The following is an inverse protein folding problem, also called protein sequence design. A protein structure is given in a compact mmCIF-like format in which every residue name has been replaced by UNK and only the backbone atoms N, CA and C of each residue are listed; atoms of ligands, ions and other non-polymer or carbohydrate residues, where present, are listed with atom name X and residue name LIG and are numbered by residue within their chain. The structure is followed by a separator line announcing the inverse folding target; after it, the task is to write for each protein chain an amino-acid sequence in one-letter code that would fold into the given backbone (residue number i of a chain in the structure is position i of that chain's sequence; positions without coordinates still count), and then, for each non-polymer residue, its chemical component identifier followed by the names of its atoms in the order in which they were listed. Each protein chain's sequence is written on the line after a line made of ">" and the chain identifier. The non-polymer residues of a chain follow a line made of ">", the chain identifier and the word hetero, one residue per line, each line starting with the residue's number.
data_IF_550623499771
#
_entry.id   IF_550623499771
#
_cell.length_a   1.000
_cell.length_b   1.000
_cell.length_c   1.000
_cell.angle_alpha   90.00
_cell.angle_beta   90.00
_cell.angle_gamma   90.00
#
_symmetry.space_group_name_H-M   'P 1'
#
loop_
_entity.id
_entity.type
_entity.pdbx_description
1 polymer ?
#
# COMPACT_ATOMS: atom_id res chain seq x y z
N UNK A 1 -31.19 -4.58 -16.61
CA UNK A 1 -30.02 -4.33 -15.65
C UNK A 1 -30.04 -4.89 -14.41
N UNK A 2 -30.63 -5.15 -13.39
CA UNK A 2 -30.82 -5.95 -12.15
C UNK A 2 -30.46 -7.43 -12.74
N UNK A 3 -30.67 -8.28 -13.19
CA UNK A 3 -30.54 -9.51 -13.33
C UNK A 3 -28.99 -9.70 -14.01
N UNK A 4 -28.42 -8.93 -14.21
CA UNK A 4 -26.38 -8.61 -14.93
C UNK A 4 -25.74 -8.55 -13.70
N UNK A 5 -26.00 -7.55 -13.21
CA UNK A 5 -25.04 -7.75 -11.40
C UNK A 5 -25.48 -8.88 -10.93
N UNK A 6 -26.28 -9.60 -10.38
CA UNK A 6 -26.71 -10.59 -9.43
C UNK A 6 -25.92 -11.84 -10.00
N UNK A 7 -25.60 -12.10 -11.35
CA UNK A 7 -25.08 -12.93 -12.25
C UNK A 7 -23.47 -12.39 -11.52
N UNK A 8 -22.88 -11.89 -12.06
CA UNK A 8 -21.76 -11.37 -11.99
C UNK A 8 -21.00 -11.70 -10.53
N UNK A 9 -22.21 -11.02 -9.03
CA UNK A 9 -21.90 -11.54 -7.82
C UNK A 9 -21.99 -13.18 -7.36
N UNK A 10 -22.84 -13.58 -8.20
CA UNK A 10 -22.68 -14.96 -8.23
C UNK A 10 -21.48 -15.74 -8.43
N UNK A 11 -21.11 -15.50 -9.34
CA UNK A 11 -19.84 -16.13 -10.60
C UNK A 11 -18.94 -16.04 -9.71
N UNK A 12 -18.02 -14.77 -9.02
CA UNK A 12 -17.15 -14.16 -7.96
C UNK A 12 -17.34 -14.89 -6.81
N UNK A 13 -18.22 -15.33 -6.56
CA UNK A 13 -18.38 -16.15 -4.90
C UNK A 13 -18.36 -17.73 -5.08
N UNK A 14 -18.52 -18.07 -6.64
CA UNK A 14 -18.56 -19.78 -7.01
C UNK A 14 -16.19 -19.68 -6.95
N UNK A 15 -15.79 -18.98 -7.64
CA UNK A 15 -14.64 -18.53 -8.09
C UNK A 15 -13.87 -18.15 -6.47
N UNK A 16 -14.52 -17.36 -5.66
CA UNK A 16 -13.48 -17.69 -4.14
C UNK A 16 -13.56 -19.03 -3.27
N UNK A 17 -14.88 -19.68 -3.73
CA UNK A 17 -14.89 -21.17 -3.46
C UNK A 17 -13.81 -22.04 -3.56
N UNK A 18 -13.06 -21.76 -4.95
CA UNK A 18 -12.71 -22.47 -5.72
C UNK A 18 -11.16 -22.72 -5.59
N UNK A 19 -10.50 -21.26 -5.23
CA UNK A 19 -9.23 -20.68 -4.89
C UNK A 19 -8.30 -21.67 -4.70
N UNK A 20 -7.64 -22.88 -4.29
CA UNK A 20 -6.80 -23.73 -3.75
C UNK A 20 -5.17 -22.97 -3.19
N UNK A 21 -5.00 -22.50 -4.55
CA UNK A 21 -3.46 -21.69 -3.75
C UNK A 21 -3.81 -20.53 -4.23
N UNK A 22 -3.62 -19.41 -3.83
CA UNK A 22 -3.01 -17.42 -4.25
C UNK A 22 -1.84 -17.51 -4.99
N UNK A 23 -0.86 -17.84 -4.40
CA UNK A 23 0.48 -17.72 -4.95
C UNK A 23 0.50 -19.00 -6.47
N UNK A 24 -0.14 -19.62 -6.37
CA UNK A 24 -0.24 -20.69 -8.56
C UNK A 24 -1.36 -19.42 -8.59
N UNK A 25 -2.32 -19.23 -8.35
CA UNK A 25 -3.20 -17.80 -8.92
C UNK A 25 -2.51 -16.62 -9.47
N UNK A 26 -1.63 -16.26 -8.52
CA UNK A 26 -0.81 -15.50 -8.80
C UNK A 26 0.43 -15.31 -9.66
N UNK A 27 1.12 -16.52 -9.61
CA UNK A 27 2.20 -16.82 -10.48
C UNK A 27 2.00 -16.72 -12.24
N UNK A 28 0.28 -16.85 -12.57
CA UNK A 28 -0.11 -17.00 -13.74
C UNK A 28 -0.79 -15.77 -14.48
N UNK A 29 -0.82 -14.67 -12.85
CA UNK A 29 -0.84 -13.23 -13.81
C UNK A 29 -0.13 -12.49 -14.76
N UNK A 30 -0.58 -12.84 -16.06
CA UNK A 30 0.14 -12.02 -17.14
C UNK A 30 0.92 -10.76 -16.33
N UNK A 31 2.58 -10.87 -16.95
CA UNK A 31 3.29 -9.71 -16.37
C UNK A 31 3.80 -8.35 -17.73
N UNK A 32 2.68 -7.74 -17.95
CA UNK A 32 3.14 -6.76 -18.95
C UNK A 32 4.36 -5.73 -18.05
N UNK A 33 4.80 -5.14 -18.87
CA UNK A 33 6.10 -4.10 -18.03
C UNK A 33 5.34 -2.72 -17.65
N UNK A 34 3.64 -2.39 -18.07
CA UNK A 34 2.96 -1.98 -17.16
C UNK A 34 2.81 -2.07 -15.84
N UNK A 35 2.16 -3.55 -15.13
CA UNK A 35 1.72 -4.33 -14.29
C UNK A 35 3.43 -3.75 -13.32
N UNK A 36 4.53 -4.95 -14.07
CA UNK A 36 5.70 -4.70 -13.45
C UNK A 36 6.37 -3.14 -13.33
N UNK A 37 5.74 -2.35 -13.86
CA UNK A 37 6.59 -0.80 -13.04
C UNK A 37 5.22 -0.23 -12.49
N UNK A 38 4.13 -0.54 -12.44
CA UNK A 38 3.60 -0.54 -11.12
C UNK A 38 4.15 -0.73 -9.67
N UNK A 39 4.65 -1.90 -9.30
CA UNK A 39 5.05 -2.18 -8.00
C UNK A 39 6.24 -1.67 -8.36
N UNK A 40 7.23 -1.34 -9.18
CA UNK A 40 8.65 -0.66 -8.98
C UNK A 40 8.68 0.22 -8.26
N UNK A 41 9.55 0.40 -7.27
CA UNK A 41 10.00 0.87 -6.20
C UNK A 41 9.37 0.55 -4.52
N UNK A 42 8.26 0.40 -4.92
CA UNK A 42 7.38 0.08 -3.86
C UNK A 42 7.41 -0.92 -2.68
N UNK A 43 8.02 -1.76 -3.53
CA UNK A 43 9.04 -2.81 -2.36
C UNK A 43 9.79 -3.82 -3.76
N UNK A 44 10.64 -4.29 -2.62
CA UNK A 44 11.90 -5.20 -3.33
C UNK A 44 11.02 -6.98 -3.22
N UNK A 45 10.85 -6.99 -1.95
CA UNK A 45 9.87 -8.20 -0.91
C UNK A 45 8.98 -8.02 -0.50
N UNK A 46 7.72 -8.70 -0.87
CA UNK A 46 6.59 -8.62 0.19
C UNK A 46 6.14 -9.97 0.52
N UNK A 47 5.49 -10.04 1.37
CA UNK A 47 5.61 -11.09 2.35
C UNK A 47 4.13 -11.23 2.30
N UNK A 48 3.14 -12.42 1.65
CA UNK A 48 2.13 -11.93 1.55
C UNK A 48 1.08 -13.82 2.20
N UNK A 49 0.36 -13.24 3.41
CA UNK A 49 -0.65 -14.36 4.03
C UNK A 49 -2.23 -14.06 3.54
N UNK A 50 -2.44 -15.27 3.09
CA UNK A 50 -3.99 -15.09 2.91
C UNK A 50 -5.03 -15.57 4.37
N UNK A 51 -5.82 -14.54 4.43
CA UNK A 51 -7.15 -15.12 5.75
C UNK A 51 -7.88 -16.10 5.28
N UNK A 52 -8.02 -17.34 6.02
CA UNK A 52 -8.34 -18.18 5.51
C UNK A 52 -8.16 -19.29 4.92
N UNK A 53 -6.39 -19.14 4.73
CA UNK A 53 -5.62 -19.84 3.80
C UNK A 53 -4.53 -20.50 4.13
N UNK A 54 -3.78 -21.79 4.31
CA UNK A 54 -2.86 -21.87 4.48
C UNK A 54 -1.28 -21.41 4.03
N UNK A 55 -2.15 -20.76 2.76
CA UNK A 55 -0.82 -19.76 1.79
C UNK A 55 -0.11 -18.97 2.43
N UNK A 56 0.90 -19.28 2.28
CA UNK A 56 2.12 -18.26 2.50
C UNK A 56 3.20 -18.10 1.61
N UNK A 57 3.37 -16.59 0.97
CA UNK A 57 4.61 -16.84 -0.02
C UNK A 57 5.13 -15.20 -0.11
N UNK A 58 6.15 -15.02 -0.74
CA UNK A 58 6.93 -14.24 -0.86
C UNK A 58 7.01 -13.73 -2.02
N UNK A 59 6.36 -12.17 -2.40
CA UNK A 59 6.66 -11.66 -3.91
C UNK A 59 7.54 -11.02 -3.79
N UNK A 60 8.54 -11.07 -5.01
CA UNK A 60 10.10 -10.72 -5.16
C UNK A 60 9.80 -9.71 -6.60
N UNK A 61 10.16 -7.84 -6.30
CA UNK A 61 10.44 -7.08 -7.58
C UNK A 61 11.48 -7.37 -7.75
N UNK A 62 12.02 -7.77 -8.95
CA UNK A 62 13.51 -7.94 -9.39
C UNK A 62 13.85 -7.02 -10.71
N UNK A 63 13.03 -5.70 -10.33
CA UNK A 63 13.23 -4.87 -11.40
C UNK A 63 12.35 -4.98 -12.96
N UNK A 64 13.00 -5.61 -13.61
CA UNK A 64 11.66 -5.90 -14.84
C UNK A 64 10.96 -7.09 -14.96
N UNK A 65 10.79 -7.88 -14.19
CA UNK A 65 9.62 -8.57 -13.60
C UNK A 65 9.48 -9.30 -12.25
N UNK A 66 8.62 -10.15 -11.71
CA UNK A 66 7.87 -10.15 -10.54
C UNK A 66 8.23 -11.54 -10.33
N UNK A 67 8.72 -12.51 -8.91
CA UNK A 67 8.45 -13.75 -8.74
C UNK A 67 8.09 -14.18 -7.85
N UNK A 68 7.49 -14.88 -8.15
CA UNK A 68 6.90 -16.10 -5.91
C UNK A 68 8.10 -17.18 -5.36
N UNK A 69 8.16 -17.01 -4.06
CA UNK A 69 8.51 -18.30 -3.69
C UNK A 69 7.32 -18.42 -2.35
N UNK A 70 7.29 -20.25 -2.20
CA UNK A 70 6.58 -20.58 -1.36
C UNK A 70 7.32 -19.90 0.43
N UNK A 71 6.44 -20.04 1.52
CA UNK A 71 6.93 -19.17 2.58
C UNK A 71 7.26 -17.43 2.21
N UNK A 72 7.57 -17.85 3.98
CA UNK A 72 7.46 -15.96 3.61
C UNK A 72 8.92 -15.85 4.53
N UNK A 73 10.20 -15.23 3.04
CA UNK A 73 11.15 -15.11 3.30
C UNK A 73 11.79 -13.96 4.78
N UNK A 74 13.05 -14.51 5.29
CA UNK A 74 13.35 -13.74 6.85
C UNK A 74 13.46 -12.68 6.73
N UNK A 75 14.14 -11.57 5.34
CA UNK A 75 14.63 -10.50 4.59
C UNK A 75 13.66 -9.74 3.66
N UNK A 76 11.74 -9.78 4.15
CA UNK A 76 11.08 -9.10 3.62
C UNK A 76 10.99 -7.80 3.94
N UNK A 77 10.41 -6.80 3.23
CA UNK A 77 10.70 -5.35 3.26
C UNK A 77 8.92 -4.95 4.03
N UNK A 78 7.91 -5.55 3.59
CA UNK A 78 6.33 -5.92 4.06
C UNK A 78 5.91 -7.08 4.28
N UNK A 79 5.17 -7.07 5.50
CA UNK A 79 4.46 -8.30 5.44
C UNK A 79 2.89 -7.86 5.28
N UNK A 80 1.99 -8.52 4.12
CA UNK A 80 0.22 -7.73 3.95
C UNK A 80 -0.19 -9.11 4.34
N UNK A 81 -1.35 -9.19 4.94
CA UNK A 81 -2.42 -9.65 5.17
C UNK A 81 -3.03 -9.30 4.00
N UNK A 82 -3.97 -10.69 3.15
CA UNK A 82 -4.99 -10.36 1.86
C UNK A 82 -6.22 -11.22 2.05
N UNK A 83 -7.30 -11.01 1.94
CA UNK A 83 -8.84 -12.01 2.01
C UNK A 83 -8.25 -12.91 0.48
N UNK A 84 -9.25 -13.75 0.33
CA UNK A 84 -9.21 -14.40 -0.89
C UNK A 84 -9.59 -13.03 -2.34
N UNK A 85 -10.54 -12.35 -2.19
CA UNK A 85 -11.33 -11.54 -3.01
C UNK A 85 -10.11 -10.74 -3.13
N UNK A 86 -8.75 -10.19 -2.42
CA UNK A 86 -7.70 -9.60 -3.20
C UNK A 86 -7.24 -10.13 -4.14
N UNK A 87 -7.33 -11.62 -3.66
CA UNK A 87 -6.38 -12.48 -4.95
C UNK A 87 -6.97 -12.42 -6.32
N UNK A 88 -8.05 -12.52 -6.21
CA UNK A 88 -9.03 -12.51 -7.51
C UNK A 88 -9.43 -11.16 -7.89
N UNK A 89 -9.34 -10.08 -7.49
CA UNK A 89 -9.18 -8.79 -8.06
C UNK A 89 -7.70 -8.39 -8.69
N UNK A 90 -6.76 -9.02 -8.33
CA UNK A 90 -5.43 -9.09 -9.03
C UNK A 90 -5.13 -9.68 -9.93
N UNK A 91 -5.69 -10.86 -9.80
CA UNK A 91 -6.16 -11.50 -11.57
C UNK A 91 -7.40 -10.81 -12.51
N UNK A 92 -8.12 -10.73 -11.95
CA UNK A 92 -9.12 -9.68 -13.03
C UNK A 92 -7.99 -8.54 -13.56
N UNK A 93 -7.46 -7.74 -12.60
CA UNK A 93 -6.77 -6.28 -13.28
C UNK A 93 -5.35 -6.65 -14.08
N UNK A 94 -4.96 -7.73 -14.12
CA UNK A 94 -4.13 -8.02 -14.78
C UNK A 94 -4.47 -8.38 -16.14
N UNK A 95 -5.52 -8.74 -16.50
CA UNK A 95 -6.06 -9.32 -17.84
C UNK A 95 -6.00 -8.15 -19.16
N UNK A 96 -6.04 -7.68 -19.23
CA UNK A 96 -5.76 -6.38 -19.99
C UNK A 96 -4.49 -6.08 -20.09
N UNK A 97 -3.82 -6.01 -19.16
CA UNK A 97 -2.57 -6.07 -19.16
C UNK A 97 -1.74 -4.19 -19.09
N UNK A 98 -3.00 -3.80 -18.04
CA UNK A 98 -3.06 -1.86 -17.78
C UNK A 98 -3.56 -1.91 -16.48
N UNK A 99 -3.23 -0.64 -15.87
CA UNK A 99 -3.58 -0.33 -14.82
C UNK A 99 -4.49 0.65 -14.63
N UNK A 100 -5.55 0.94 -14.80
CA UNK A 100 -6.37 2.02 -14.27
C UNK A 100 -6.70 3.16 -13.02
N UNK A 101 -7.10 4.02 -13.65
CA UNK A 101 -7.22 4.26 -12.05
C UNK A 101 -8.10 4.13 -11.17
N UNK A 102 -9.09 3.05 -11.23
CA UNK A 102 -9.80 2.27 -10.81
C UNK A 102 -9.17 1.21 -9.96
N UNK A 103 -8.30 0.43 -10.78
CA UNK A 103 -7.70 -0.81 -10.24
C UNK A 103 -6.99 -0.11 -9.35
N UNK A 104 -5.95 0.40 -9.83
CA UNK A 104 -4.69 1.49 -8.52
C UNK A 104 -5.64 1.52 -7.37
N UNK A 105 -6.43 2.33 -7.56
CA UNK A 105 -7.26 2.71 -6.33
C UNK A 105 -7.30 1.13 -5.32
N UNK A 106 -8.39 0.01 -6.29
CA UNK A 106 -8.60 -1.11 -5.64
C UNK A 106 -7.20 -2.00 -4.94
N UNK A 107 -6.13 -1.52 -5.63
CA UNK A 107 -4.75 -2.54 -5.49
C UNK A 107 -4.09 -1.64 -4.08
N UNK A 108 -4.88 -0.33 -4.14
CA UNK A 108 -3.97 0.52 -2.69
C UNK A 108 -4.75 0.48 -1.60
N UNK A 109 -6.12 0.43 -1.91
CA UNK A 109 -7.01 0.02 -1.19
C UNK A 109 -7.30 -0.81 -0.01
N UNK A 110 -6.21 -2.23 -0.71
CA UNK A 110 -5.75 -3.31 0.68
C UNK A 110 -4.80 -3.23 0.70
N UNK A 111 -3.23 -2.26 0.53
CA UNK A 111 -2.44 -2.10 0.32
C UNK A 111 -1.83 -1.08 1.26
N UNK A 112 -2.83 0.45 1.74
CA UNK A 112 -2.10 1.27 1.70
C UNK A 112 -2.10 1.63 3.47
N UNK A 113 -3.31 0.90 3.70
CA UNK A 113 -3.20 0.38 5.36
C UNK A 113 -2.10 -0.56 6.15
N UNK A 114 -1.88 -1.55 5.33
CA UNK A 114 -0.77 -2.27 6.26
C UNK A 114 1.15 -2.38 5.26
N UNK A 115 0.82 -1.63 4.29
CA UNK A 115 2.25 -0.66 3.86
C UNK A 115 2.77 0.47 4.63
N UNK A 116 1.80 1.21 5.41
CA UNK A 116 1.90 2.60 5.84
C UNK A 116 2.46 1.76 7.32
N UNK A 117 1.68 0.48 7.89
CA UNK A 117 1.77 0.21 9.32
C UNK A 117 3.18 -0.10 9.08
N UNK A 118 3.90 -1.04 8.41
CA UNK A 118 5.40 -1.67 8.22
C UNK A 118 6.59 -0.69 7.79
N UNK A 119 6.27 0.59 6.94
CA UNK A 119 6.58 1.33 6.69
C UNK A 119 7.12 2.16 7.88
N UNK A 120 6.16 2.49 8.95
CA UNK A 120 6.19 2.97 10.07
C UNK A 120 6.98 2.42 11.51
N UNK A 121 7.36 1.25 11.10
CA UNK A 121 8.15 0.46 12.41
C UNK A 121 9.55 0.50 12.08
N UNK A 122 10.12 1.13 10.76
CA UNK A 122 11.34 1.61 10.62
C UNK A 122 11.85 3.06 11.88
N UNK A 123 12.97 2.58 12.28
CA UNK A 123 13.19 3.29 13.25
C UNK A 123 13.55 4.76 13.26
N UNK A 124 14.08 4.68 11.91
CA UNK A 124 14.64 6.50 11.36
C UNK A 124 13.57 7.03 11.51
N UNK A 125 12.02 6.77 10.83
CA UNK A 125 10.68 7.38 10.82
C UNK A 125 10.41 8.07 12.51
N UNK A 126 10.52 6.89 13.56
CA UNK A 126 10.02 6.88 14.77
C UNK A 126 11.18 7.92 15.60
N UNK A 127 12.39 8.65 15.12
CA UNK A 127 13.31 9.55 15.86
C UNK A 127 12.70 10.83 15.74
N UNK A 128 12.25 11.37 16.90
CA UNK A 128 11.55 12.06 17.45
C UNK A 128 12.05 13.73 16.66
N UNK A 129 13.24 13.99 16.80
CA UNK A 129 13.63 15.24 16.82
C UNK A 129 14.04 15.31 14.95
N UNK A 130 14.12 14.15 14.12
CA UNK A 130 13.97 14.63 12.82
C UNK A 130 12.73 14.62 12.62
N UNK A 131 11.32 13.83 12.96
CA UNK A 131 9.87 14.05 12.67
C UNK A 131 10.00 15.36 13.05
N UNK A 132 10.11 16.31 13.84
CA UNK A 132 9.78 17.39 14.19
C UNK A 132 10.73 18.67 13.66
N UNK A 133 11.54 18.45 13.02
CA UNK A 133 12.32 19.30 11.73
C UNK A 133 11.80 18.64 10.44
N UNK A 134 11.43 18.09 10.00
CA UNK A 134 10.57 17.69 8.88
C UNK A 134 9.13 18.02 9.03
N UNK A 135 8.40 18.54 10.46
CA UNK A 135 7.46 19.81 10.82
C UNK A 135 6.47 18.62 10.57
N UNK A 136 6.40 16.71 10.73
CA UNK A 136 5.59 15.95 11.22
C UNK A 136 4.74 16.17 12.49
N UNK A 137 3.50 16.41 12.43
CA UNK A 137 2.51 15.78 13.55
C UNK A 137 2.45 15.08 14.50
N UNK A 138 2.21 15.02 15.25
CA UNK A 138 1.89 14.01 15.96
C UNK A 138 0.36 13.21 16.29
N UNK A 139 -0.30 13.76 15.71
CA UNK A 139 -1.62 13.48 14.83
C UNK A 139 -2.48 13.67 13.76
N UNK A 140 -2.36 12.72 12.90
CA UNK A 140 -2.59 13.07 11.75
C UNK A 140 -3.71 12.46 11.29
N UNK A 141 -4.76 12.93 10.04
CA UNK A 141 -5.84 11.65 9.67
C UNK A 141 -4.76 11.34 8.57
N UNK A 142 -5.28 10.51 7.61
CA UNK A 142 -5.32 10.24 5.96
C UNK A 142 -5.84 9.41 5.56
N UNK A 143 -6.67 10.13 4.32
CA UNK A 143 -7.70 9.43 3.44
C UNK A 143 -6.82 9.08 2.15
N UNK A 144 -7.11 7.95 1.88
CA UNK A 144 -6.98 7.39 0.08
C UNK A 144 -8.40 8.21 -0.24
N UNK A 145 -8.39 8.51 -1.23
CA UNK A 145 -9.25 9.01 -2.24
C UNK A 145 -9.71 8.28 -3.56
N UNK A 146 -10.99 7.38 -4.14
CA UNK A 146 -11.53 7.14 -5.71
C UNK A 146 -11.30 7.95 -6.06
N UNK A 147 -10.83 7.83 -7.36
CA UNK A 147 -10.50 8.53 -8.36
C UNK A 147 -11.58 9.80 -9.16
N UNK A 148 -13.10 9.15 -7.95
CA UNK A 148 -14.09 9.89 -8.21
C UNK A 148 -13.73 11.37 -7.20
N UNK A 149 -12.86 11.37 -6.50
CA UNK A 149 -12.44 12.17 -5.30
C UNK A 149 -13.26 12.35 -4.06
N UNK A 150 -13.89 11.03 -3.65
CA UNK A 150 -14.82 10.39 -2.77
C UNK A 150 -13.30 9.52 -2.04
N UNK A 151 -13.78 9.37 -0.70
CA UNK A 151 -12.75 8.92 0.40
C UNK A 151 -13.04 7.80 0.44
N UNK A 152 -12.23 6.49 0.52
CA UNK A 152 -12.33 5.37 0.57
C UNK A 152 -11.63 4.39 1.61
N UNK A 153 -10.53 4.89 1.84
CA UNK A 153 -9.86 4.15 3.13
C UNK A 153 -9.42 5.24 3.94
N UNK A 154 -9.56 5.59 5.14
CA UNK A 154 -8.84 6.40 6.22
C UNK A 154 -8.24 5.24 7.50
N UNK A 155 -6.76 6.01 8.07
CA UNK A 155 -6.38 5.60 8.97
C UNK A 155 -5.71 7.36 9.49
N UNK A 156 -5.73 7.08 10.92
CA UNK A 156 -4.76 7.79 12.00
C UNK A 156 -3.74 7.19 12.16
N UNK A 157 -2.70 8.09 12.21
CA UNK A 157 -1.10 8.17 12.60
C UNK A 157 -1.02 8.62 14.35
N UNK A 158 -0.61 7.99 15.02
CA UNK A 158 -0.46 8.67 15.81
C UNK A 158 0.81 8.45 17.08
N UNK A 159 1.33 9.24 16.54
CA UNK A 159 3.03 9.39 17.41
C UNK A 159 3.25 9.55 18.46
N UNK A 160 3.63 8.67 19.52
CA UNK A 160 3.47 8.35 21.28
C UNK A 160 4.71 7.15 21.37
N UNK A 161 5.58 8.50 22.68
CA UNK A 161 6.01 7.32 23.62
C UNK A 161 7.64 6.50 22.50
N UNK A 162 8.08 7.67 21.60
CA UNK A 162 8.70 7.96 20.15
C UNK A 162 8.78 5.86 19.04
N UNK A 163 7.20 6.09 18.77
CA UNK A 163 6.61 4.99 17.75
C UNK A 163 5.55 5.63 17.08
N UNK A 164 5.11 5.14 16.21
CA UNK A 164 3.94 5.56 15.58
C UNK A 164 2.89 4.31 15.72
N UNK A 165 1.88 4.67 15.72
CA UNK A 165 0.45 3.64 15.48
C UNK A 165 -0.37 4.25 14.71
N UNK A 166 -0.95 2.96 13.88
CA UNK A 166 -1.09 3.11 12.62
C UNK A 166 -2.52 2.78 12.75
N UNK A 167 -3.56 3.12 13.27
CA UNK A 167 -5.16 3.14 13.59
C UNK A 167 -6.28 2.96 12.36
N UNK A 168 -6.87 1.81 12.02
CA UNK A 168 -7.54 2.23 11.20
C UNK A 168 -9.22 2.75 11.33
N UNK A 169 -9.42 3.41 10.67
CA UNK A 169 -10.17 5.07 10.97
C UNK A 169 -9.71 6.15 11.33
N UNK A 170 -10.58 6.96 11.70
CA UNK A 170 -10.48 8.68 12.12
C UNK A 170 -10.56 9.04 13.66
N UNK A 171 -9.82 8.73 14.58
CA UNK A 171 -9.95 9.07 15.68
C UNK A 171 -9.00 10.27 16.42
N UNK A 172 -10.06 10.91 17.19
CA UNK A 172 -9.55 12.20 17.96
C UNK A 172 -9.12 13.77 16.88
N UNK A 173 -8.35 14.55 17.15
CA UNK A 173 -8.48 15.79 16.61
C UNK A 173 -7.38 15.66 15.68
N UNK A 174 -6.75 15.78 14.45
CA UNK A 174 -5.35 15.92 13.98
C UNK A 174 -5.33 17.19 13.99
N UNK A 175 -3.71 18.08 13.77
CA UNK A 175 -3.10 18.88 13.34
C UNK A 175 -3.30 18.72 11.53
N UNK A 176 -2.76 17.87 11.04
CA UNK A 176 -3.11 17.46 9.69
C UNK A 176 -4.02 16.88 8.94
N UNK A 177 -4.20 16.44 8.12
CA UNK A 177 -5.05 15.73 7.21
C UNK A 177 -4.97 15.56 5.92
N UNK A 178 -4.27 14.56 5.35
CA UNK A 178 -4.07 14.27 3.92
C UNK A 178 -4.94 13.43 3.21
N UNK A 179 -5.29 14.08 1.86
CA UNK A 179 -5.80 13.81 1.35
C UNK A 179 -5.66 13.34 -0.01
N UNK A 180 -5.29 11.80 -0.69
CA UNK A 180 -3.97 11.63 -1.37
C UNK A 180 -4.87 10.55 -2.65
N UNK A 181 -4.35 10.91 -3.41
CA UNK A 181 -5.02 9.99 -5.02
C UNK A 181 -4.24 9.06 -4.72
N UNK A 182 -4.41 7.98 -5.46
CA UNK A 182 -3.15 6.64 -5.77
C UNK A 182 -2.35 6.89 -6.15
N UNK A 183 -2.02 8.04 -6.88
CA UNK A 183 -0.80 8.55 -7.51
C UNK A 183 0.13 8.93 -6.39
N UNK A 184 -0.43 9.92 -6.00
CA UNK A 184 0.88 10.31 -4.10
C UNK A 184 0.49 9.75 -3.47
N UNK A 185 0.13 8.76 -3.55
CA UNK A 185 0.01 7.43 -2.46
C UNK A 185 1.37 6.75 -2.50
N UNK A 186 1.49 6.17 -3.81
CA UNK A 186 2.54 5.82 -4.50
C UNK A 186 3.60 6.11 -4.64
N UNK A 187 3.88 7.39 -4.93
CA UNK A 187 4.30 9.17 -5.40
C UNK A 187 5.91 8.49 -3.49
N UNK A 188 4.56 8.82 -2.53
CA UNK A 188 4.96 8.58 -1.18
C UNK A 188 5.91 7.57 -0.90
N UNK A 189 5.30 6.35 -1.07
CA UNK A 189 5.81 4.98 -0.79
C UNK A 189 6.74 4.53 -1.58
N UNK A 190 7.12 4.97 -3.10
CA UNK A 190 8.51 4.84 -3.27
C UNK A 190 9.78 5.61 -3.12
N UNK A 191 9.28 6.80 -2.60
CA UNK A 191 10.57 7.80 -1.87
C UNK A 191 10.32 7.45 -0.95
N UNK A 192 9.79 7.15 0.07
CA UNK A 192 10.02 6.78 1.14
C UNK A 192 10.72 5.50 1.34
N UNK A 193 10.36 4.38 0.47
CA UNK A 193 10.83 3.16 0.70
C UNK A 193 12.23 3.46 -0.07
N UNK A 194 13.13 4.38 -1.18
CA UNK A 194 14.32 4.81 -1.88
C UNK A 194 14.85 5.04 -0.72
N UNK A 195 14.59 6.29 0.66
CA UNK A 195 15.52 6.77 1.77
C UNK A 195 15.62 5.59 2.81
N UNK A 196 14.58 4.68 2.94
CA UNK A 196 14.65 3.69 3.89
C UNK A 196 16.37 3.06 3.56
N UNK A 197 16.08 2.15 1.73
CA UNK A 197 17.01 1.16 1.28
C UNK A 197 18.09 2.14 1.55
N UNK A 198 18.18 3.25 1.24
CA UNK A 198 19.33 4.14 0.99
C UNK A 198 20.18 4.65 2.45
N UNK A 199 19.24 4.65 3.48
CA UNK A 199 19.47 4.93 4.81
C UNK A 199 20.69 5.90 5.11
N UNK A 200 20.78 6.93 4.40
CA UNK A 200 21.95 8.01 4.42
C UNK A 200 21.20 9.48 4.76
N UNK A 201 22.23 10.08 5.47
CA UNK A 201 21.90 11.79 5.68
C UNK A 201 21.32 12.04 4.49
N UNK A 202 22.03 12.11 3.43
CA UNK A 202 21.85 13.36 1.95
C UNK A 202 20.57 12.43 1.45
N UNK A 203 20.16 11.43 1.86
CA UNK A 203 18.73 10.95 1.25
C UNK A 203 17.50 11.42 2.40
N UNK A 204 18.09 11.11 3.64
CA UNK A 204 16.84 11.49 4.52
C UNK A 204 16.79 12.68 4.22
N UNK A 205 17.39 13.89 4.13
CA UNK A 205 17.47 15.12 3.82
C UNK A 205 16.41 15.43 2.41
N UNK A 206 17.19 14.70 1.20
CA UNK A 206 16.39 15.09 -0.12
C UNK A 206 14.82 14.57 0.34
N UNK A 207 14.97 13.52 0.77
CA UNK A 207 13.16 12.94 1.06
C UNK A 207 12.61 13.76 1.52
N UNK A 208 13.04 14.68 3.18
CA UNK A 208 12.55 15.35 4.27
C UNK A 208 12.18 16.71 3.33
N UNK A 209 13.29 17.63 2.42
CA UNK A 209 12.64 18.79 1.72
C UNK A 209 11.59 18.51 0.73
N UNK A 210 11.53 17.16 -0.03
CA UNK A 210 10.05 16.98 -0.90
C UNK A 210 9.35 16.74 0.07
N UNK A 211 9.03 15.76 0.74
CA UNK A 211 8.07 15.49 1.69
C UNK A 211 7.22 17.10 2.59
N UNK A 212 8.20 18.22 2.29
CA UNK A 212 7.60 19.50 3.27
C UNK A 212 6.63 19.60 2.03
N UNK A 213 7.18 20.00 0.44
CA UNK A 213 6.62 20.37 -0.60
C UNK A 213 5.21 19.76 -0.45
N UNK A 214 5.67 18.20 -1.25
CA UNK A 214 4.75 17.41 -2.21
C UNK A 214 2.95 17.28 -0.63
N UNK A 215 3.53 17.51 0.49
CA UNK A 215 2.33 17.54 1.82
C UNK A 215 1.53 18.56 1.47
N UNK A 216 1.92 19.56 0.92
CA UNK A 216 1.35 21.17 0.51
C UNK A 216 0.03 21.04 -0.61
N UNK A 217 0.52 19.91 -1.34
CA UNK A 217 -0.65 19.35 -3.01
C UNK A 217 -1.35 18.70 -1.98
N UNK A 218 -1.85 17.23 -1.12
CA UNK A 218 -2.71 17.01 -0.71
C UNK A 218 -2.57 16.67 0.91
N UNK A 219 -2.87 17.92 1.65
CA UNK A 219 -3.14 17.94 2.92
C UNK A 219 -3.20 19.67 3.35
N UNK A 220 -3.86 19.36 4.42
CA UNK A 220 -4.52 20.85 5.19
C UNK A 220 -3.65 20.66 6.75
N UNK A 221 -3.55 21.53 7.20
CA UNK A 221 -2.94 21.84 8.70
C UNK A 221 -4.24 22.47 9.26
N UNK A 222 -4.77 21.81 10.38
CA UNK A 222 -5.96 22.52 11.35
C UNK A 222 -4.71 23.29 12.60
N UNK A 223 -5.77 24.63 12.99
CA UNK A 223 -5.75 25.16 14.22
C UNK A 223 -5.82 24.75 15.41
#
# INVERSE_FOLDING_TARGET
>A
MKHLIISCVIISNLLAQELESAMAAWNNILQTPEIVEYFHGVFDKLGITVEGMDDKFTVHHQGDKITFSKGIDDDIDFLVPLKKQNILNMISHSKDGNISPEESWRILSVLFTPLTYETLKVPTLAVNWRRKLAGVEDLIHIYLLTPAGGEANKHTLIYVKNQWLVIEGLYGNPRRTYRMTPGQSLEYQRRTFTAIKKDSFWEWWRFATWYKEWRKTCSVTHT
#
